data_IF_280725692035
#
_entry.id   IF_280725692035
#
_cell.length_a   1.000
_cell.length_b   1.000
_cell.length_c   1.000
_cell.angle_alpha   90.00
_cell.angle_beta   90.00
_cell.angle_gamma   90.00
#
_symmetry.space_group_name_H-M   'P 1'
#
loop_
_entity.id
_entity.type
_entity.pdbx_description
1 polymer ?
#
# COMPACT_ATOMS: atom_id res chain seq x y z
N UNK A 1 10.93 58.96 41.10
CA UNK A 1 9.64 58.30 42.01
C UNK A 1 8.90 57.76 41.44
N UNK A 2 9.19 56.53 41.54
CA UNK A 2 9.01 55.54 40.60
C UNK A 2 8.50 54.38 42.12
N UNK A 3 6.69 53.69 41.84
CA UNK A 3 6.62 53.27 42.70
C UNK A 3 6.77 51.86 42.94
N UNK A 4 7.18 50.76 44.00
CA UNK A 4 7.62 49.76 43.67
C UNK A 4 6.29 48.52 43.76
N UNK A 5 6.23 47.45 43.49
CA UNK A 5 5.94 46.36 43.75
C UNK A 5 4.81 46.07 44.06
N UNK A 6 3.68 44.80 43.27
CA UNK A 6 2.91 44.34 43.19
C UNK A 6 2.91 42.92 42.40
N UNK A 7 4.24 42.34 42.19
CA UNK A 7 4.10 41.03 41.53
C UNK A 7 4.07 39.66 42.20
N UNK A 8 5.16 39.82 43.77
CA UNK A 8 4.94 38.98 44.52
C UNK A 8 4.40 38.05 44.92
N UNK A 9 2.69 38.36 45.17
CA UNK A 9 2.46 37.63 45.72
C UNK A 9 1.36 36.73 45.28
N UNK A 10 1.29 36.72 43.84
CA UNK A 10 0.05 35.79 42.84
C UNK A 10 1.20 34.25 42.45
N UNK A 11 2.09 34.65 42.66
CA UNK A 11 3.23 33.55 42.65
C UNK A 11 3.58 32.66 43.66
N UNK A 12 3.33 33.37 44.63
CA UNK A 12 3.48 32.29 46.08
C UNK A 12 2.04 31.42 46.48
N UNK A 13 0.68 32.13 45.68
CA UNK A 13 -0.17 31.19 45.98
C UNK A 13 -0.71 29.88 45.03
N UNK A 14 0.08 30.10 43.95
CA UNK A 14 -0.09 28.97 42.64
C UNK A 14 1.15 27.89 43.53
N UNK A 15 2.34 28.33 44.11
CA UNK A 15 3.33 27.10 45.01
C UNK A 15 2.78 26.54 46.02
N UNK A 16 1.88 27.69 46.66
CA UNK A 16 1.35 26.81 48.15
C UNK A 16 0.20 25.59 47.66
N UNK A 17 -0.66 25.61 46.61
CA UNK A 17 -1.87 24.78 46.20
C UNK A 17 -1.10 23.33 45.89
N UNK A 18 0.18 23.31 45.13
CA UNK A 18 1.22 22.21 44.86
C UNK A 18 1.76 21.35 45.79
N UNK A 19 1.58 21.85 47.38
CA UNK A 19 2.06 20.97 48.68
C UNK A 19 1.23 20.44 49.59
N UNK A 20 0.07 21.10 49.11
CA UNK A 20 -0.65 19.88 50.45
C UNK A 20 -1.32 18.62 49.35
N UNK A 21 -1.78 18.96 48.65
CA UNK A 21 -1.83 17.58 47.56
C UNK A 21 -1.12 16.34 47.76
N UNK A 22 0.32 16.48 48.75
CA UNK A 22 1.00 15.34 48.36
C UNK A 22 0.67 14.34 49.56
N UNK A 23 0.04 14.61 50.53
CA UNK A 23 0.47 13.47 51.84
C UNK A 23 -0.82 12.84 52.33
N UNK A 24 -2.00 13.13 51.62
CA UNK A 24 -3.21 12.29 51.44
C UNK A 24 -3.76 11.31 50.18
N UNK A 25 -4.01 12.29 49.28
CA UNK A 25 -4.67 12.16 48.07
C UNK A 25 -4.14 11.66 46.98
N UNK A 26 -2.28 12.54 46.47
CA UNK A 26 -1.83 12.70 45.50
C UNK A 26 -2.03 11.90 44.47
N UNK A 27 -2.03 10.58 44.19
CA UNK A 27 -2.09 9.63 43.52
C UNK A 27 -3.53 9.71 42.54
N UNK A 28 -4.92 10.21 43.59
CA UNK A 28 -6.07 10.78 42.87
C UNK A 28 -5.66 11.59 42.11
N UNK A 29 -5.42 13.02 42.44
CA UNK A 29 -4.80 14.20 41.88
C UNK A 29 -4.32 13.77 40.58
N UNK A 30 -3.62 13.18 40.26
CA UNK A 30 -2.82 12.24 39.21
C UNK A 30 -3.25 12.12 38.49
N UNK A 31 -4.00 10.62 38.85
CA UNK A 31 -4.93 10.19 37.73
C UNK A 31 -6.25 10.55 37.07
N UNK A 32 -6.77 11.90 38.37
CA UNK A 32 -7.90 12.70 37.46
C UNK A 32 -7.33 13.29 36.12
N UNK A 33 -5.90 14.49 36.64
CA UNK A 33 -5.52 14.73 35.44
C UNK A 33 -5.47 14.25 34.45
N UNK A 34 -4.31 13.29 34.28
CA UNK A 34 -4.11 12.63 33.17
C UNK A 34 -5.75 12.03 31.97
N UNK A 35 -6.63 11.54 33.23
CA UNK A 35 -7.70 11.26 32.59
C UNK A 35 -8.71 12.10 31.78
N UNK A 36 -8.02 13.51 32.17
CA UNK A 36 -9.07 15.00 31.70
C UNK A 36 -7.89 14.72 30.36
N UNK A 37 -6.66 14.47 30.48
CA UNK A 37 -5.96 15.06 29.05
C UNK A 37 -6.18 13.80 28.11
N UNK A 38 -6.14 12.46 28.60
CA UNK A 38 -6.66 11.74 27.67
C UNK A 38 -8.14 12.03 26.87
N UNK A 39 -8.75 12.29 27.79
CA UNK A 39 -10.47 12.71 26.90
C UNK A 39 -10.09 14.07 26.53
N UNK A 40 -9.31 15.00 26.81
CA UNK A 40 -9.76 15.97 25.59
C UNK A 40 -8.62 16.18 24.38
N UNK A 41 -7.48 14.89 24.60
CA UNK A 41 -7.20 14.54 23.15
C UNK A 41 -8.15 13.36 22.29
N UNK A 42 -9.04 12.55 22.51
CA UNK A 42 -9.78 11.83 22.59
C UNK A 42 -11.15 12.72 21.63
N UNK A 43 -10.94 14.02 22.36
CA UNK A 43 -11.89 14.94 22.05
C UNK A 43 -11.71 15.97 20.54
N UNK A 44 -9.93 16.38 20.81
CA UNK A 44 -10.02 16.99 19.69
C UNK A 44 -9.36 16.37 18.27
N UNK A 45 -9.06 14.45 18.35
CA UNK A 45 -8.89 13.69 17.36
C UNK A 45 -10.29 13.45 17.14
N UNK A 46 -11.59 13.82 17.66
CA UNK A 46 -12.81 13.25 17.09
C UNK A 46 -13.18 14.29 16.34
N UNK A 47 -12.83 15.91 16.59
CA UNK A 47 -12.93 16.86 16.12
C UNK A 47 -12.29 17.21 14.68
N UNK A 48 -11.03 16.91 14.79
CA UNK A 48 -10.29 16.89 13.31
C UNK A 48 -10.86 16.01 12.85
N UNK A 49 -10.57 14.68 12.85
CA UNK A 49 -11.87 13.38 11.74
C UNK A 49 -13.17 13.75 11.62
N UNK A 50 -13.80 14.64 12.20
CA UNK A 50 -15.42 15.21 11.49
C UNK A 50 -15.01 16.52 11.02
N UNK A 51 -14.00 17.30 10.82
CA UNK A 51 -13.86 18.44 10.02
C UNK A 51 -13.34 17.99 8.80
N UNK A 52 -12.33 16.58 8.71
CA UNK A 52 -11.90 16.36 7.89
C UNK A 52 -12.47 15.47 6.69
N UNK A 53 -13.81 14.70 7.56
CA UNK A 53 -15.02 13.88 6.90
C UNK A 53 -15.90 14.97 6.11
N UNK A 54 -16.10 16.35 6.99
CA UNK A 54 -16.95 17.46 6.32
C UNK A 54 -16.32 17.74 5.16
N UNK A 55 -14.82 18.17 5.10
CA UNK A 55 -13.79 18.42 3.51
C UNK A 55 -14.34 17.52 2.54
N UNK A 56 -13.99 16.43 2.99
CA UNK A 56 -13.84 15.32 1.82
C UNK A 56 -15.69 14.86 1.23
N UNK A 57 -16.67 14.90 2.00
CA UNK A 57 -17.85 15.07 1.65
C UNK A 57 -17.87 16.01 1.09
N UNK A 58 -17.93 17.50 0.82
CA UNK A 58 -17.70 18.52 -0.33
C UNK A 58 -16.77 18.41 -1.46
N UNK A 59 -15.80 17.48 -1.19
CA UNK A 59 -15.32 16.93 -2.81
C UNK A 59 -15.76 16.32 -3.47
N UNK A 60 -16.05 14.79 -2.80
CA UNK A 60 -16.89 13.70 -3.12
C UNK A 60 -18.48 14.51 -3.66
N UNK A 61 -18.97 15.15 -3.05
CA UNK A 61 -20.31 16.10 -3.67
C UNK A 61 -20.01 16.55 -5.18
N UNK A 62 -19.00 16.95 -5.56
CA UNK A 62 -18.10 17.77 -6.40
C UNK A 62 -17.76 16.42 -7.50
N UNK A 63 -17.48 15.45 -7.51
CA UNK A 63 -17.05 14.06 -7.65
C UNK A 63 -15.58 14.07 -8.09
N UNK A 64 -14.73 14.07 -7.47
CA UNK A 64 -13.66 14.32 -6.78
C UNK A 64 -12.97 12.61 -6.85
N UNK A 65 -12.75 11.77 -7.56
CA UNK A 65 -12.15 10.53 -6.97
C UNK A 65 -11.63 10.07 -6.30
N UNK A 66 -10.10 11.12 -6.01
CA UNK A 66 -8.92 10.93 -4.78
C UNK A 66 -9.83 11.35 -3.67
N UNK A 67 -10.63 12.10 -3.34
CA UNK A 67 -11.50 12.27 -2.13
C UNK A 67 -11.94 11.21 -2.02
N UNK A 68 -12.80 10.57 -2.90
CA UNK A 68 -13.63 9.43 -2.38
C UNK A 68 -12.68 8.24 -2.16
N UNK A 69 -11.13 8.10 -2.33
CA UNK A 69 -10.32 7.28 -2.11
C UNK A 69 -9.88 7.27 -0.23
N UNK A 70 -9.48 8.85 -0.37
CA UNK A 70 -9.62 9.11 1.16
C UNK A 70 -10.57 9.15 1.87
N UNK A 71 -11.85 9.39 1.42
CA UNK A 71 -12.51 8.92 2.70
C UNK A 71 -13.27 7.34 3.01
N UNK A 72 -13.29 6.96 1.78
CA UNK A 72 -13.57 5.36 1.62
C UNK A 72 -12.00 4.70 2.82
N UNK A 73 -11.10 4.61 2.90
CA UNK A 73 -9.95 4.64 3.42
C UNK A 73 -10.34 5.14 4.88
N UNK A 74 -10.66 6.51 5.77
CA UNK A 74 -11.02 7.02 6.72
C UNK A 74 -12.31 6.58 7.21
N UNK A 75 -12.94 5.51 6.56
CA UNK A 75 -14.13 5.20 7.24
C UNK A 75 -13.97 4.09 7.34
N UNK A 76 -12.76 3.49 7.05
CA UNK A 76 -12.10 1.93 7.37
C UNK A 76 -11.09 2.12 8.42
N UNK A 77 -10.84 3.36 9.00
CA UNK A 77 -9.46 3.16 9.93
C UNK A 77 -10.04 2.71 11.22
N UNK A 78 -9.06 1.82 11.81
CA UNK A 78 -9.60 1.51 12.87
C UNK A 78 -9.73 2.33 14.38
N UNK A 79 -8.86 3.32 14.22
CA UNK A 79 -8.36 4.23 15.50
C UNK A 79 -10.27 4.94 15.53
N UNK A 80 -10.79 4.67 14.83
CA UNK A 80 -12.21 5.22 15.09
C UNK A 80 -13.50 4.42 15.21
N UNK A 81 -13.44 3.56 16.49
CA UNK A 81 -14.38 2.87 16.82
C UNK A 81 -15.93 3.26 17.30
N UNK A 82 -16.70 2.87 16.25
CA UNK A 82 -17.90 3.17 16.25
C UNK A 82 -18.60 4.62 15.07
N UNK A 83 -16.91 4.50 14.06
CA UNK A 83 -17.34 5.32 12.91
C UNK A 83 -17.08 4.81 11.68
N UNK A 84 -16.95 3.60 12.05
CA UNK A 84 -15.94 2.61 10.87
C UNK A 84 -17.71 2.42 9.97
N UNK A 85 -17.39 2.61 8.49
CA UNK A 85 -19.03 2.25 7.67
C UNK A 85 -18.37 1.46 6.33
N UNK A 86 -17.74 0.67 6.49
CA UNK A 86 -17.81 -0.42 5.40
C UNK A 86 -18.69 -0.71 4.45
N UNK A 87 -19.69 -0.76 4.12
CA UNK A 87 -20.61 -0.23 3.25
C UNK A 87 -20.42 0.71 2.27
N UNK A 88 -20.24 2.17 3.10
CA UNK A 88 -20.08 3.30 2.19
C UNK A 88 -18.61 3.54 2.02
N UNK A 89 -17.66 3.14 2.08
CA UNK A 89 -16.12 3.02 1.61
C UNK A 89 -16.32 2.35 0.72
N UNK A 90 -17.07 0.34 0.44
CA UNK A 90 -17.00 0.15 -0.46
C UNK A 90 -17.32 0.77 -1.60
N UNK A 91 -18.68 1.61 -1.55
CA UNK A 91 -19.88 2.72 -2.77
C UNK A 91 -18.76 3.75 -2.89
N UNK A 92 -18.16 4.07 -2.75
CA UNK A 92 -16.60 5.19 -2.99
C UNK A 92 -15.72 4.68 -3.99
N UNK A 93 -14.93 3.90 -3.14
CA UNK A 93 -14.47 2.76 -3.68
C UNK A 93 -15.05 2.35 -5.35
N UNK A 94 -16.01 2.01 -5.31
CA UNK A 94 -17.05 1.58 -6.30
C UNK A 94 -16.77 3.11 -7.45
N UNK A 95 -17.43 3.80 -6.76
CA UNK A 95 -17.48 4.94 -7.48
C UNK A 95 -16.18 5.57 -8.56
N UNK A 96 -15.02 6.01 -7.06
CA UNK A 96 -13.57 6.07 -7.72
C UNK A 96 -12.82 4.98 -8.97
N UNK A 97 -13.30 3.53 -8.97
CA UNK A 97 -12.53 3.06 -9.63
C UNK A 97 -13.34 3.44 -10.97
N UNK A 98 -15.16 3.34 -10.91
CA UNK A 98 -15.56 3.71 -12.25
C UNK A 98 -15.07 5.03 -12.59
N UNK A 99 -14.97 6.06 -11.89
CA UNK A 99 -14.11 7.05 -12.84
C UNK A 99 -12.68 7.10 -12.96
N UNK A 100 -12.18 5.80 -13.23
CA UNK A 100 -11.04 5.16 -14.14
C UNK A 100 -9.80 5.38 -13.11
N UNK A 101 -10.03 6.10 -11.43
CA UNK A 101 -9.12 6.64 -10.24
C UNK A 101 -8.39 5.22 -10.10
N UNK A 102 -7.27 5.02 -10.91
CA UNK A 102 -6.34 3.71 -9.95
C UNK A 102 -6.02 3.52 -8.49
N UNK A 103 -6.03 4.22 -7.85
CA UNK A 103 -6.01 4.19 -6.30
C UNK A 103 -7.76 3.00 -5.90
N UNK A 104 -8.19 3.42 -6.45
CA UNK A 104 -9.93 2.94 -6.07
C UNK A 104 -10.07 1.58 -6.22
N UNK A 105 -8.95 1.57 -7.86
CA UNK A 105 -9.46 0.11 -8.95
C UNK A 105 -8.33 -0.45 -8.07
N UNK A 106 -7.25 -0.42 -7.32
CA UNK A 106 -6.18 -0.98 -6.46
C UNK A 106 -6.80 -1.25 -5.28
N UNK A 107 -7.19 -1.04 -4.83
CA UNK A 107 -7.98 -1.71 -3.47
C UNK A 107 -9.15 -2.51 -3.42
N UNK A 108 -10.10 -1.79 -4.76
CA UNK A 108 -11.25 -3.07 -4.69
C UNK A 108 -10.78 -4.08 -5.20
N UNK A 109 -9.57 -3.91 -6.39
CA UNK A 109 -9.51 -5.12 -6.89
C UNK A 109 -8.62 -5.95 -6.51
N UNK A 110 -7.56 -5.55 -5.43
CA UNK A 110 -7.20 -6.54 -4.38
C UNK A 110 -8.13 -7.08 -3.20
N UNK A 111 -9.52 -6.54 -2.79
CA UNK A 111 -9.96 -6.13 -2.27
C UNK A 111 -11.31 -7.87 -2.96
N UNK A 112 -11.71 -7.71 -3.75
CA UNK A 112 -12.71 -8.48 -4.58
C UNK A 112 -11.38 -10.18 -5.12
N UNK A 113 -10.30 -9.77 -4.97
CA UNK A 113 -9.32 -10.72 -5.35
C UNK A 113 -9.21 -11.34 -3.97
N UNK A 114 -9.22 -10.79 -2.67
CA UNK A 114 -8.85 -11.28 -1.61
C UNK A 114 -9.82 -11.96 -0.99
N UNK A 115 -11.23 -11.81 -1.57
CA UNK A 115 -12.62 -11.39 -0.64
C UNK A 115 -12.21 -10.55 1.17
N UNK A 116 -11.14 -9.92 0.82
CA UNK A 116 -10.78 -9.05 2.13
C UNK A 116 -10.39 -7.80 1.74
N UNK A 117 -10.58 -6.95 2.88
CA UNK A 117 -9.43 -5.41 2.35
C UNK A 117 -8.33 -6.01 2.58
N UNK A 118 -7.31 -5.13 1.77
CA UNK A 118 -6.11 -5.14 2.21
C UNK A 118 -5.87 -4.91 4.00
N UNK A 119 -4.65 -5.86 4.19
CA UNK A 119 -4.56 -5.85 5.58
C UNK A 119 -4.49 -4.45 6.36
N UNK A 120 -3.76 -3.88 5.88
CA UNK A 120 -4.26 -2.43 7.18
C UNK A 120 -5.23 -1.91 7.17
N UNK A 121 -6.19 -1.89 6.66
CA UNK A 121 -7.69 -2.22 7.12
C UNK A 121 -8.62 -3.02 7.54
N UNK A 122 -7.62 -4.12 8.40
CA UNK A 122 -8.72 -5.41 8.86
C UNK A 122 -8.69 -5.11 10.65
N UNK A 123 -10.24 -5.55 10.40
CA UNK A 123 -10.55 -5.34 12.21
C UNK A 123 -12.19 -6.62 11.52
N UNK A 124 -11.59 -8.27 11.14
CA UNK A 124 -12.69 -9.09 11.20
C UNK A 124 -13.35 -8.80 9.77
N UNK A 125 -14.08 -9.98 9.54
CA UNK A 125 -15.61 -10.51 8.38
C UNK A 125 -15.60 -9.10 7.87
N UNK A 126 -14.95 -8.43 7.19
CA UNK A 126 -15.87 -6.78 6.20
C UNK A 126 -16.77 -7.97 5.37
N UNK A 127 -18.04 -7.44 5.06
CA UNK A 127 -18.74 -7.94 4.01
C UNK A 127 -18.61 -7.99 2.16
N UNK A 128 -18.05 -7.50 1.65
CA UNK A 128 -17.07 -6.97 0.52
C UNK A 128 -17.49 -8.73 -0.29
N UNK A 129 -17.83 -8.74 -1.18
CA UNK A 129 -18.50 -9.60 -1.70
C UNK A 129 -16.85 -9.88 -2.68
N UNK A 130 -16.62 -11.50 -2.57
CA UNK A 130 -15.31 -11.91 -3.76
C UNK A 130 -16.19 -11.78 -4.95
N UNK A 131 -14.89 -11.20 -5.86
CA UNK A 131 -15.32 -11.54 -7.17
C UNK A 131 -13.95 -11.46 -7.72
N UNK A 132 -12.84 -12.48 -7.81
CA UNK A 132 -11.44 -12.93 -8.62
C UNK A 132 -11.71 -12.02 -9.93
N UNK A 133 -12.76 -12.66 -10.82
CA UNK A 133 -12.45 -11.92 -12.01
C UNK A 133 -12.45 -10.48 -12.42
N UNK A 134 -13.59 -10.07 -11.31
CA UNK A 134 -13.50 -8.44 -11.77
C UNK A 134 -12.36 -8.04 -10.76
N UNK A 135 -11.84 -8.64 -9.90
CA UNK A 135 -10.83 -8.15 -8.72
C UNK A 135 -9.48 -8.07 -9.91
N UNK A 136 -9.33 -9.11 -10.53
CA UNK A 136 -8.34 -9.34 -11.43
C UNK A 136 -8.17 -8.33 -12.72
N UNK A 137 -9.69 -7.76 -13.21
CA UNK A 137 -9.62 -6.86 -14.37
C UNK A 137 -9.42 -5.52 -13.66
N UNK A 138 -9.70 -5.09 -12.63
CA UNK A 138 -9.37 -4.00 -12.05
C UNK A 138 -7.96 -3.81 -11.49
N UNK A 139 -7.53 -4.52 -10.96
CA UNK A 139 -6.05 -4.65 -11.05
C UNK A 139 -5.17 -4.31 -12.35
N UNK A 140 -5.75 -4.93 -13.43
CA UNK A 140 -4.96 -4.89 -14.43
C UNK A 140 -5.12 -3.60 -14.91
N UNK A 141 -6.42 -2.82 -14.77
CA UNK A 141 -6.40 -1.20 -15.03
C UNK A 141 -5.23 -0.39 -14.42
N UNK A 142 -5.61 -0.61 -13.40
CA UNK A 142 -4.81 -0.04 -12.24
C UNK A 142 -3.28 -0.13 -12.46
N UNK A 143 -3.06 -1.33 -12.67
CA UNK A 143 -1.19 -1.44 -13.45
C UNK A 143 -1.15 -0.68 -14.47
N UNK A 144 -2.33 -0.78 -16.00
CA UNK A 144 -2.15 0.28 -16.40
C UNK A 144 -2.00 1.91 -16.40
N UNK A 145 -2.01 2.20 -15.15
CA UNK A 145 -2.05 3.49 -14.51
C UNK A 145 -1.02 3.86 -13.87
N UNK A 146 -0.49 3.07 -13.12
CA UNK A 146 0.88 3.30 -12.55
C UNK A 146 1.55 1.69 -11.73
N UNK A 147 2.51 1.46 -11.11
CA UNK A 147 3.82 0.76 -10.57
C UNK A 147 3.06 0.27 -9.24
N UNK A 148 2.93 1.51 -8.27
CA UNK A 148 2.55 1.22 -7.09
C UNK A 148 1.92 1.94 -6.60
N UNK A 149 0.96 2.04 -5.43
CA UNK A 149 -0.05 3.03 -5.15
C UNK A 149 -0.31 3.09 -3.82
N UNK A 150 -0.33 3.97 -2.73
CA UNK A 150 0.25 3.88 -1.42
C UNK A 150 -0.58 5.27 -1.25
N UNK A 151 -0.77 5.10 -0.05
CA UNK A 151 -1.26 6.20 0.60
C UNK A 151 -0.34 7.43 1.15
N UNK A 152 -0.63 8.69 1.54
CA UNK A 152 0.06 9.53 1.12
C UNK A 152 0.12 9.90 3.14
N UNK A 153 1.07 10.63 3.46
CA UNK A 153 1.02 11.21 4.65
C UNK A 153 -0.12 11.78 5.35
N UNK A 154 -0.75 11.10 6.74
CA UNK A 154 -1.89 11.26 6.99
C UNK A 154 -3.30 11.16 6.37
N UNK A 155 -2.78 10.04 5.50
CA UNK A 155 -4.06 9.54 4.61
C UNK A 155 -4.16 7.97 4.85
N UNK A 156 -5.04 7.30 5.33
CA UNK A 156 -5.18 5.97 5.23
C UNK A 156 -3.75 5.05 4.79
N UNK A 157 -3.19 4.11 5.45
CA UNK A 157 -2.17 3.91 4.97
C UNK A 157 -2.40 2.64 4.10
N UNK A 158 -2.07 2.23 3.04
CA UNK A 158 -2.23 1.20 1.63
C UNK A 158 -0.85 1.38 0.96
N UNK A 159 -0.34 0.10 0.29
CA UNK A 159 0.54 -0.03 -0.36
C UNK A 159 0.04 -1.43 -1.24
N UNK A 160 -0.17 -1.29 -2.61
CA UNK A 160 -0.31 -2.06 -3.59
C UNK A 160 -0.08 -2.38 -4.79
N UNK A 161 0.92 -3.05 -5.50
CA UNK A 161 1.82 -2.98 -6.60
C UNK A 161 0.87 -4.33 -7.33
N UNK A 162 0.06 -3.88 -8.15
CA UNK A 162 -1.29 -4.58 -9.10
C UNK A 162 -0.31 -5.24 -9.90
N UNK A 163 0.47 -5.51 -10.46
CA UNK A 163 1.18 -6.56 -11.17
C UNK A 163 1.43 -7.38 -10.00
N UNK A 164 1.97 -7.46 -9.18
CA UNK A 164 2.91 -8.15 -8.03
C UNK A 164 1.66 -9.31 -7.47
N UNK A 165 0.49 -8.39 -7.63
CA UNK A 165 -0.85 -8.97 -6.63
C UNK A 165 -1.29 -9.74 -7.96
N UNK A 166 -1.47 -9.36 -8.82
CA UNK A 166 -1.99 -10.42 -10.09
C UNK A 166 -0.69 -11.68 -10.05
N UNK A 167 0.43 -11.14 -10.17
CA UNK A 167 1.67 -12.45 -10.56
C UNK A 167 1.21 -13.63 -9.06
N UNK A 168 1.14 -12.91 -8.34
CA UNK A 168 0.94 -14.08 -6.96
C UNK A 168 -0.19 -14.90 -6.83
N UNK A 169 -1.30 -13.78 -7.26
CA UNK A 169 -2.86 -14.69 -7.64
C UNK A 169 -2.77 -16.14 -8.51
N UNK A 170 -2.18 -15.57 -9.90
CA UNK A 170 -2.18 -16.67 -10.88
C UNK A 170 -1.40 -17.58 -10.44
N UNK A 171 0.19 -17.21 -9.56
CA UNK A 171 0.58 -18.17 -9.23
C UNK A 171 0.19 -19.39 -8.46
N UNK A 172 -0.79 -18.75 -7.32
CA UNK A 172 -1.48 -19.73 -6.35
C UNK A 172 -2.30 -20.39 -7.58
N UNK A 173 -3.31 -20.12 -8.44
CA UNK A 173 -3.75 -20.92 -8.87
C UNK A 173 -3.54 -21.37 -10.19
N UNK A 174 -2.05 -21.94 -9.97
CA UNK A 174 -1.45 -22.64 -11.22
C UNK A 174 -1.60 -22.20 -12.64
N UNK A 175 -1.83 -20.92 -12.53
CA UNK A 175 -2.04 -20.26 -13.82
C UNK A 175 -0.44 -19.42 -14.44
N UNK A 176 0.41 -20.67 -15.08
CA UNK A 176 1.44 -20.59 -15.22
C UNK A 176 1.59 -19.41 -16.38
N UNK A 177 0.98 -19.19 -17.20
CA UNK A 177 1.25 -18.02 -18.52
C UNK A 177 0.98 -16.64 -17.89
N UNK A 178 -0.47 -16.75 -17.32
CA UNK A 178 -0.56 -15.72 -16.36
C UNK A 178 0.10 -15.26 -15.73
N UNK A 179 0.78 -15.52 -14.64
CA UNK A 179 1.71 -15.57 -13.53
C UNK A 179 3.06 -15.21 -13.93
N UNK A 180 3.97 -15.58 -15.42
CA UNK A 180 4.55 -15.29 -16.03
C UNK A 180 4.39 -13.76 -16.60
N UNK A 181 3.70 -13.53 -17.24
CA UNK A 181 3.00 -12.54 -17.90
C UNK A 181 3.12 -11.53 -16.57
N UNK A 182 2.76 -11.25 -15.93
CA UNK A 182 2.49 -10.31 -14.70
C UNK A 182 3.79 -9.88 -13.73
N UNK A 183 4.26 -11.26 -13.77
CA UNK A 183 5.92 -11.01 -13.33
C UNK A 183 6.71 -10.09 -14.49
N UNK A 184 6.61 -10.69 -15.62
CA UNK A 184 7.36 -9.74 -16.53
C UNK A 184 6.96 -8.45 -16.69
N UNK A 185 5.87 -8.15 -16.43
CA UNK A 185 5.59 -6.87 -16.71
C UNK A 185 6.14 -6.05 -15.62
N UNK A 186 6.09 -6.48 -14.39
CA UNK A 186 6.16 -5.90 -13.07
C UNK A 186 7.94 -5.10 -12.98
N UNK A 187 8.58 -6.55 -14.17
CA UNK A 187 9.96 -6.23 -13.70
C UNK A 187 10.42 -5.46 -15.01
N UNK A 188 9.70 -5.30 -16.22
CA UNK A 188 9.74 -4.29 -17.17
C UNK A 188 9.40 -3.21 -17.36
N UNK A 189 8.17 -2.87 -16.75
CA UNK A 189 7.41 -1.66 -16.68
C UNK A 189 7.94 -0.99 -15.36
N UNK A 190 7.96 -1.57 -14.17
CA UNK A 190 8.17 -1.01 -12.80
C UNK A 190 9.57 -1.27 -11.94
N UNK A 191 10.14 -1.92 -12.81
CA UNK A 191 11.58 -2.50 -11.73
C UNK A 191 11.83 -3.22 -10.84
N UNK A 192 10.73 -4.07 -11.10
CA UNK A 192 9.94 -4.54 -9.59
C UNK A 192 11.39 -5.53 -8.94
N UNK A 193 11.54 -5.72 -7.57
CA UNK A 193 12.75 -5.98 -7.01
C UNK A 193 12.34 -7.30 -6.97
N UNK A 194 11.13 -8.23 -7.38
CA UNK A 194 10.89 -9.45 -7.88
C UNK A 194 12.69 -10.00 -8.43
N UNK A 195 12.77 -9.36 -9.53
CA UNK A 195 13.99 -9.64 -9.94
C UNK A 195 15.26 -9.95 -9.14
N UNK A 196 15.24 -9.25 -8.21
CA UNK A 196 16.26 -9.72 -7.17
C UNK A 196 16.61 -10.59 -6.33
N UNK A 197 15.33 -11.00 -6.16
CA UNK A 197 14.80 -12.54 -5.24
C UNK A 197 14.61 -13.50 -6.75
N UNK A 198 14.98 -13.45 -8.29
CA UNK A 198 15.18 -14.38 -9.50
C UNK A 198 16.69 -14.31 -9.43
N UNK A 199 17.11 -13.42 -8.79
CA UNK A 199 19.02 -13.28 -9.38
C UNK A 199 19.20 -14.40 -8.11
N UNK A 200 18.82 -14.56 -7.33
CA UNK A 200 19.25 -15.55 -5.85
C UNK A 200 18.92 -16.81 -6.09
N UNK A 201 17.85 -17.10 -6.94
CA UNK A 201 17.19 -17.99 -7.65
C UNK A 201 18.46 -18.51 -8.96
N UNK A 202 18.60 -17.86 -9.53
CA UNK A 202 19.79 -17.66 -10.94
C UNK A 202 21.24 -18.30 -10.48
N UNK A 203 21.66 -18.17 -9.46
CA UNK A 203 22.85 -17.85 -8.80
C UNK A 203 22.90 -18.79 -7.45
N UNK A 204 22.08 -19.18 -7.01
CA UNK A 204 22.18 -20.31 -5.97
C UNK A 204 22.83 -21.86 -6.16
N UNK A 205 23.31 -22.61 -5.38
CA UNK A 205 24.25 -23.49 -5.79
C UNK A 205 22.88 -24.86 -6.06
N UNK A 206 21.56 -24.79 -5.12
CA UNK A 206 21.49 -26.06 -4.80
C UNK A 206 20.08 -25.61 -5.76
N UNK A 207 19.86 -24.89 -6.82
CA UNK A 207 18.90 -24.54 -7.82
C UNK A 207 19.11 -25.36 -8.60
N UNK A 208 17.89 -26.32 -9.06
CA UNK A 208 18.23 -27.28 -10.12
C UNK A 208 18.42 -26.07 -11.74
N UNK A 209 18.64 -26.91 -12.88
CA UNK A 209 18.62 -26.82 -14.34
C UNK A 209 17.78 -25.80 -14.75
N UNK A 210 16.16 -26.14 -14.37
CA UNK A 210 15.09 -25.05 -14.94
C UNK A 210 14.82 -23.58 -13.53
N UNK A 211 15.60 -24.35 -12.69
CA UNK A 211 15.06 -22.74 -12.16
C UNK A 211 16.09 -21.55 -12.34
N UNK A 212 17.46 -22.13 -12.43
CA UNK A 212 18.49 -21.30 -12.74
C UNK A 212 18.04 -20.57 -14.25
N UNK A 213 17.60 -21.52 -14.99
CA UNK A 213 16.90 -20.99 -16.25
C UNK A 213 15.51 -19.93 -16.06
N UNK A 214 14.86 -19.94 -15.25
CA UNK A 214 13.54 -19.72 -14.92
C UNK A 214 14.60 -18.04 -14.45
N UNK A 215 15.60 -18.51 -13.21
CA UNK A 215 16.33 -17.12 -12.91
C UNK A 215 16.46 -16.45 -13.79
N UNK A 216 17.60 -17.29 -14.73
CA UNK A 216 18.04 -15.84 -15.81
C UNK A 216 17.59 -15.19 -16.68
N UNK A 217 16.05 -16.67 -17.34
CA UNK A 217 15.31 -15.45 -17.84
C UNK A 217 14.69 -14.30 -17.13
N UNK A 218 14.87 -14.50 -16.22
CA UNK A 218 13.61 -12.87 -15.82
C UNK A 218 15.28 -11.90 -15.51
N UNK A 219 15.75 -11.68 -15.13
CA UNK A 219 17.20 -11.16 -15.23
C UNK A 219 17.34 -10.51 -16.52
N UNK A 220 17.42 -11.46 -17.58
CA UNK A 220 17.81 -10.93 -19.15
C UNK A 220 16.31 -9.96 -19.38
N UNK A 221 15.23 -9.94 -18.51
CA UNK A 221 14.47 -8.61 -18.97
C UNK A 221 14.77 -7.25 -18.13
N UNK A 222 15.69 -7.40 -17.65
CA UNK A 222 16.55 -6.08 -17.34
C UNK A 222 18.33 -6.07 -17.18
N UNK A 223 18.57 -6.55 -18.65
CA UNK A 223 20.44 -6.60 -18.81
C UNK A 223 20.61 -5.66 -17.90
N UNK A 224 20.73 -3.92 -18.18
CA UNK A 224 21.20 -2.87 -17.41
C UNK A 224 21.38 -3.12 -16.03
N UNK A 225 20.75 -3.56 -15.26
CA UNK A 225 20.57 -4.04 -13.92
C UNK A 225 21.24 -5.12 -13.53
N UNK A 226 21.37 -6.15 -13.51
CA UNK A 226 22.17 -7.51 -13.34
C UNK A 226 23.75 -7.91 -14.15
N UNK A 227 23.47 -7.07 -15.18
CA UNK A 227 24.93 -7.08 -15.77
C UNK A 227 26.06 -8.17 -15.06
N UNK A 228 26.69 -7.58 -13.86
CA UNK A 228 27.35 -9.07 -13.14
C UNK A 228 27.10 -9.97 -12.87
N UNK A 229 25.45 -9.88 -12.52
CA UNK A 229 24.89 -11.48 -11.58
C UNK A 229 24.46 -12.35 -13.26
N UNK A 230 23.67 -11.70 -14.26
CA UNK A 230 24.16 -12.51 -15.31
C UNK A 230 25.14 -13.36 -16.09
N UNK A 231 26.43 -12.51 -16.19
CA UNK A 231 27.95 -12.98 -16.50
C UNK A 231 28.19 -13.88 -15.34
N UNK A 232 28.03 -14.05 -13.70
CA UNK A 232 28.21 -14.94 -12.91
C UNK A 232 27.21 -16.24 -13.07
N UNK A 233 26.09 -15.78 -13.40
CA UNK A 233 25.41 -16.91 -13.56
C UNK A 233 25.30 -18.17 -15.03
N UNK A 234 25.63 -17.22 -15.87
CA UNK A 234 26.22 -17.58 -17.32
C UNK A 234 27.14 -18.71 -17.40
N UNK A 235 28.47 -18.46 -16.49
CA UNK A 235 29.41 -18.83 -16.25
C UNK A 235 29.39 -20.47 -15.74
N UNK A 236 28.38 -20.64 -14.92
CA UNK A 236 27.80 -21.55 -13.63
C UNK A 236 26.88 -22.28 -14.39
N UNK A 237 26.63 -22.17 -16.13
CA UNK A 237 25.50 -22.46 -16.63
C UNK A 237 25.82 -23.49 -18.15
N UNK A 238 24.86 -24.33 -18.82
CA UNK A 238 25.74 -25.18 -20.21
C UNK A 238 25.13 -24.48 -20.92
N UNK A 239 25.94 -24.06 -21.92
CA UNK A 239 25.41 -23.20 -23.07
C UNK A 239 24.10 -24.03 -23.76
N UNK A 240 23.27 -25.07 -23.46
CA UNK A 240 22.17 -25.14 -23.73
C UNK A 240 20.97 -24.67 -22.78
N UNK A 241 21.37 -24.50 -21.54
CA UNK A 241 20.28 -23.84 -20.27
C UNK A 241 20.39 -22.28 -20.57
N UNK A 242 21.59 -21.59 -21.38
CA UNK A 242 21.84 -20.33 -21.71
C UNK A 242 20.99 -19.96 -22.70
N UNK A 243 20.97 -21.08 -23.87
CA UNK A 243 20.08 -20.82 -25.02
C UNK A 243 18.69 -20.89 -24.42
N UNK A 244 18.18 -21.87 -23.55
CA UNK A 244 16.61 -22.11 -23.39
C UNK A 244 16.57 -20.86 -22.40
N UNK A 245 17.29 -20.10 -21.60
CA UNK A 245 16.78 -19.04 -20.69
C UNK A 245 16.54 -17.36 -21.82
N UNK A 246 17.24 -17.41 -22.91
CA UNK A 246 17.45 -16.71 -23.84
C UNK A 246 16.05 -16.57 -24.48
N UNK A 247 15.46 -17.94 -25.15
CA UNK A 247 14.08 -18.36 -25.74
C UNK A 247 13.67 -18.35 -24.59
N UNK A 248 13.37 -18.71 -23.74
CA UNK A 248 12.54 -17.95 -22.41
C UNK A 248 11.69 -16.51 -22.36
N UNK A 249 13.02 -15.63 -22.49
CA UNK A 249 13.13 -14.40 -22.11
C UNK A 249 12.46 -13.68 -23.43
N UNK A 250 12.42 -13.96 -24.59
CA UNK A 250 11.86 -13.39 -26.01
C UNK A 250 10.39 -13.90 -25.56
N UNK A 251 10.03 -15.47 -25.23
CA UNK A 251 8.74 -15.63 -24.49
C UNK A 251 7.89 -14.46 -23.93
N UNK A 252 8.49 -14.25 -22.77
CA UNK A 252 8.13 -13.34 -21.78
C UNK A 252 7.72 -12.06 -22.10
N UNK A 253 8.31 -11.45 -23.10
CA UNK A 253 8.71 -10.02 -23.53
C UNK A 253 7.64 -10.15 -24.59
N UNK A 254 7.24 -11.07 -25.32
CA UNK A 254 6.08 -11.19 -26.53
C UNK A 254 4.64 -11.39 -25.59
N UNK A 255 4.66 -12.34 -24.30
CA UNK A 255 3.45 -11.83 -23.47
C UNK A 255 3.46 -10.40 -22.86
N UNK A 256 4.17 -10.06 -22.46
CA UNK A 256 3.90 -8.40 -22.43
C UNK A 256 3.95 -7.88 -23.19
N UNK A 257 4.10 -7.70 -24.82
CA UNK A 257 4.01 -6.93 -25.44
C UNK A 257 2.43 -7.19 -25.73
N UNK A 258 1.73 -8.65 -25.97
CA UNK A 258 0.52 -8.84 -26.22
C UNK A 258 -0.51 -8.12 -25.10
N UNK A 259 -0.17 -8.54 -23.61
CA UNK A 259 -0.90 -8.04 -22.75
C UNK A 259 -1.23 -6.80 -22.47
N UNK A 260 0.21 -5.65 -23.18
CA UNK A 260 -0.01 -4.38 -23.75
C UNK A 260 -0.87 -3.65 -24.37
N UNK A 261 -1.17 -4.78 -25.38
CA UNK A 261 -2.43 -4.08 -26.22
C UNK A 261 -3.70 -3.90 -25.73
N UNK A 262 -3.79 -4.40 -24.36
CA UNK A 262 -5.13 -4.46 -23.46
C UNK A 262 -4.65 -3.53 -22.60
N UNK A 263 -3.88 -3.73 -21.74
CA UNK A 263 -3.43 -2.95 -20.84
C UNK A 263 -2.51 -2.30 -20.87
N UNK A 264 -2.37 -1.27 -21.57
CA UNK A 264 -0.73 -0.05 -21.65
C UNK A 264 0.13 -0.36 -20.64
N UNK A 265 1.42 -0.19 -21.23
CA UNK A 265 2.55 -0.33 -19.88
C UNK A 265 2.50 1.39 -19.23
N UNK A 266 1.89 1.59 -17.86
CA UNK A 266 2.07 2.37 -16.67
C UNK A 266 3.38 3.23 -17.51
N UNK A 267 2.86 5.06 -16.82
CA UNK A 267 4.08 5.77 -17.54
C UNK A 267 5.20 5.50 -16.20
N UNK A 268 6.40 5.37 -17.37
CA UNK A 268 7.74 4.85 -16.68
C UNK A 268 7.39 6.73 -15.94
N UNK A 269 7.80 6.54 -14.49
CA UNK A 269 8.60 7.67 -13.65
C UNK A 269 9.63 8.31 -13.82
N UNK A 270 9.79 9.41 -14.45
CA UNK A 270 10.02 10.29 -14.59
C UNK A 270 11.83 10.24 -14.32
N UNK A 271 12.93 9.36 -14.75
CA UNK A 271 14.15 9.31 -13.42
C UNK A 271 14.34 10.82 -12.89
N UNK A 272 14.57 10.50 -11.74
CA UNK A 272 14.77 11.85 -10.88
C UNK A 272 16.46 12.45 -11.64
#
# INVERSE_FOLDING_TARGET
>A
MFPPERTGRAIALALTLALVVATAGGCNAIYAVDRMQHASAARAEAAAWNARIAELEQRVARGDPAAMVVQGGELLRPASPGRMDAARAYRLFERAAALGNGDAQAILGQTLLAGRVPFQFDRGEMPWPADPARGAHLLAQAAAQGCEYRGREGEPTYRIAPMDVLARHYAAQGQQAAWWTWLARSIVACRSLAAEDWSHTALARQATPAQRVAGLSVMLLQPDSFGDEIRLAQAGMSAADIAAAGRRTAELRRLVAISEQRYPAPPRPSSP
#
